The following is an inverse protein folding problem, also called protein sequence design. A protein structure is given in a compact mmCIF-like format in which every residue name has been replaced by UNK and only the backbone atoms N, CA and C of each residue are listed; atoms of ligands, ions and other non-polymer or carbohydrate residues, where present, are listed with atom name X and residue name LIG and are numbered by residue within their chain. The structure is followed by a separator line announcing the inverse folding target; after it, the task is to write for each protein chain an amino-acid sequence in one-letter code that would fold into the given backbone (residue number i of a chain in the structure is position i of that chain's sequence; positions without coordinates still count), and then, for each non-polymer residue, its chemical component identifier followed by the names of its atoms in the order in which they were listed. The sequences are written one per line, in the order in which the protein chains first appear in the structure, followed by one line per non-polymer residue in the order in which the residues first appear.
data_IF_939683249380
#
_entry.id   IF_939683249380
#
_cell.length_a   1.000
_cell.length_b   1.000
_cell.length_c   1.000
_cell.angle_alpha   90.00
_cell.angle_beta   90.00
_cell.angle_gamma   90.00
#
_symmetry.space_group_name_H-M   'P 1'
#
loop_
_entity.id
_entity.type
_entity.pdbx_description
1 polymer ?
#
# COMPACT_ATOMS: atom_id res chain seq x y z
N UNK A 1 -15.36 17.26 -17.26
CA UNK A 1 -16.04 16.06 -16.37
C UNK A 1 -15.28 16.16 -15.40
N UNK A 2 -15.24 15.53 -14.11
CA UNK A 2 -14.47 15.21 -13.05
C UNK A 2 -13.81 13.85 -13.04
N UNK A 3 -12.63 13.57 -13.26
CA UNK A 3 -11.94 12.77 -13.76
C UNK A 3 -12.13 11.44 -13.05
N UNK A 4 -12.81 11.46 -11.42
CA UNK A 4 -13.39 11.04 -10.73
C UNK A 4 -14.99 11.14 -10.32
N UNK A 5 -15.69 11.75 -10.95
CA UNK A 5 -16.97 11.85 -10.78
C UNK A 5 -17.93 11.04 -10.75
N UNK A 6 -17.51 9.66 -11.03
CA UNK A 6 -18.26 8.14 -10.41
C UNK A 6 -18.40 7.49 -9.15
N UNK A 7 -16.84 7.97 -8.41
CA UNK A 7 -16.96 8.19 -7.24
C UNK A 7 -17.41 9.30 -6.16
N UNK A 8 -18.43 9.83 -6.62
CA UNK A 8 -19.11 10.81 -5.22
C UNK A 8 -19.93 10.19 -4.88
N UNK A 9 -20.02 9.86 -3.81
CA UNK A 9 -21.07 9.80 -2.59
C UNK A 9 -21.85 11.29 -2.08
N UNK A 10 -23.36 11.41 -2.53
CA UNK A 10 -23.93 12.31 -1.96
C UNK A 10 -25.18 12.31 -0.63
N UNK A 11 -24.49 13.15 -0.19
CA UNK A 11 -24.45 13.27 1.19
C UNK A 11 -26.09 13.44 1.94
N UNK A 12 -26.13 15.01 1.31
CA UNK A 12 -26.70 15.67 1.03
C UNK A 12 -28.44 15.14 1.13
N UNK A 13 -28.70 14.12 0.21
CA UNK A 13 -30.07 13.66 0.49
C UNK A 13 -29.99 12.36 1.39
N UNK A 14 -29.05 12.26 1.87
CA UNK A 14 -28.94 10.92 2.70
C UNK A 14 -30.43 11.34 3.89
N UNK A 15 -31.65 10.54 3.56
CA UNK A 15 -32.11 9.88 5.09
C UNK A 15 -31.61 8.79 5.70
N UNK A 16 -32.83 8.55 6.70
CA UNK A 16 -32.39 7.55 7.72
C UNK A 16 -32.11 6.24 7.22
N UNK A 17 -32.17 5.96 5.94
CA UNK A 17 -32.08 4.98 5.31
C UNK A 17 -30.06 4.78 4.51
N UNK A 18 -29.75 3.62 4.75
CA UNK A 18 -28.03 3.85 4.32
C UNK A 18 -28.50 3.67 2.54
N UNK A 19 -27.29 4.51 2.22
CA UNK A 19 -27.19 3.97 0.49
C UNK A 19 -26.06 3.67 0.34
N UNK A 20 -26.40 2.14 -0.64
CA UNK A 20 -24.94 1.53 -1.07
C UNK A 20 -24.69 2.35 -2.36
N UNK A 21 -23.28 2.17 -2.46
CA UNK A 21 -22.83 2.00 -3.50
C UNK A 21 -21.71 0.73 -4.24
N UNK A 22 -21.84 0.08 -4.62
CA UNK A 22 -20.85 -0.75 -5.42
C UNK A 22 -19.68 0.01 -6.55
N UNK A 23 -18.78 -0.25 -6.69
CA UNK A 23 -17.48 -0.03 -7.72
C UNK A 23 -16.88 -0.70 -7.87
N UNK A 24 -16.08 -1.14 -9.10
CA UNK A 24 -14.92 -1.78 -9.78
C UNK A 24 -13.96 -1.39 -9.84
N UNK A 25 -12.86 -1.47 -9.36
CA UNK A 25 -11.65 -1.11 -9.23
C UNK A 25 -10.94 -1.76 -10.34
N UNK A 26 -10.60 -0.69 -11.66
CA UNK A 26 -10.25 -2.30 -12.48
C UNK A 26 -8.81 -1.35 -12.73
N UNK A 27 -8.05 -1.71 -13.83
CA UNK A 27 -6.95 -1.08 -14.23
C UNK A 27 -6.80 0.10 -14.92
N UNK A 28 -7.92 0.82 -15.46
CA UNK A 28 -8.42 1.96 -15.66
C UNK A 28 -8.46 2.89 -14.69
N UNK A 29 -8.86 2.47 -13.82
CA UNK A 29 -9.13 3.53 -12.45
C UNK A 29 -7.72 3.60 -11.78
N UNK A 30 -6.86 2.20 -11.56
CA UNK A 30 -5.70 2.78 -11.14
C UNK A 30 -4.60 2.99 -12.52
N UNK A 31 -4.70 3.55 -13.54
CA UNK A 31 -4.34 4.29 -14.55
C UNK A 31 -4.69 6.11 -13.98
N UNK A 32 -5.69 6.19 -13.80
CA UNK A 32 -6.48 7.55 -13.34
C UNK A 32 -6.01 8.15 -12.55
N UNK A 33 -5.48 7.09 -11.27
CA UNK A 33 -4.59 7.52 -9.68
C UNK A 33 -3.88 8.02 -10.00
N UNK A 34 -2.59 7.40 -11.15
CA UNK A 34 -1.67 7.68 -12.05
C UNK A 34 -0.33 7.46 -9.91
N UNK A 35 -0.62 6.21 -9.69
CA UNK A 35 0.65 6.16 -8.60
C UNK A 35 0.99 5.06 -8.82
N UNK A 36 2.46 5.37 -8.20
CA UNK A 36 3.90 3.87 -8.53
C UNK A 36 3.73 2.90 -7.68
N UNK A 37 2.91 3.01 -6.74
CA UNK A 37 2.57 1.77 -5.79
C UNK A 37 1.63 0.45 -6.95
N UNK A 38 0.68 1.10 -6.79
CA UNK A 38 -0.46 -0.04 -7.49
C UNK A 38 -1.09 0.92 -8.87
N UNK A 39 -0.20 -0.25 -9.81
CA UNK A 39 -1.09 0.04 -10.94
C UNK A 39 -1.73 -0.59 -12.09
N UNK A 40 -1.61 -1.85 -11.16
CA UNK A 40 -3.13 -2.72 -11.68
C UNK A 40 -3.78 -3.54 -10.78
N UNK A 41 -4.41 -4.15 -10.99
CA UNK A 41 -5.56 -5.15 -10.18
C UNK A 41 -7.10 -4.82 -10.64
N UNK A 42 -7.94 -5.41 -9.80
CA UNK A 42 -9.26 -6.27 -9.75
C UNK A 42 -9.70 -6.08 -8.16
N UNK A 43 -10.34 -5.00 -7.87
CA UNK A 43 -10.62 -4.94 -6.39
C UNK A 43 -12.10 -3.99 -6.38
N UNK A 44 -13.22 -5.26 -5.56
CA UNK A 44 -14.71 -4.64 -5.80
C UNK A 44 -14.89 -4.00 -4.61
N UNK A 45 -15.10 -2.53 -4.47
CA UNK A 45 -15.25 -1.92 -3.08
C UNK A 45 -16.39 -1.79 -3.04
N UNK A 46 -17.58 -2.01 -1.92
CA UNK A 46 -18.77 -1.77 -1.50
C UNK A 46 -18.70 -0.67 -0.37
N UNK A 47 -19.30 0.41 -0.77
CA UNK A 47 -19.34 1.97 -0.15
C UNK A 47 -20.62 2.24 0.76
N UNK A 48 -21.06 1.82 1.99
CA UNK A 48 -22.05 2.38 2.62
C UNK A 48 -22.15 3.62 3.62
N UNK A 49 -22.96 4.21 2.86
CA UNK A 49 -22.97 5.77 3.80
C UNK A 49 -24.31 5.72 4.21
N UNK A 50 -24.36 6.57 5.93
CA UNK A 50 -25.75 6.32 6.58
C UNK A 50 -25.72 7.91 7.42
N UNK A 51 -26.94 8.29 7.46
CA UNK A 51 -26.45 9.54 8.71
C UNK A 51 -27.01 9.00 10.24
N UNK A 52 -25.65 9.48 11.11
CA UNK A 52 -25.97 9.00 12.20
C UNK A 52 -25.67 10.53 12.96
N UNK A 53 -26.72 10.79 13.30
CA UNK A 53 -26.83 12.47 14.38
C UNK A 53 -26.26 13.78 13.20
N UNK A 54 -25.26 13.87 13.83
CA UNK A 54 -24.65 15.41 12.87
C UNK A 54 -23.50 15.05 11.50
N UNK A 55 -23.30 13.86 11.96
CA UNK A 55 -22.53 13.27 10.94
C UNK A 55 -22.93 11.88 10.04
N UNK A 56 -22.09 11.68 8.87
CA UNK A 56 -22.39 10.86 8.31
C UNK A 56 -21.30 9.73 8.54
N UNK A 57 -21.42 8.61 8.73
CA UNK A 57 -20.71 7.09 8.66
C UNK A 57 -20.20 6.35 7.21
N UNK A 58 -19.13 6.40 6.79
CA UNK A 58 -19.35 5.61 5.63
C UNK A 58 -18.30 4.44 5.87
N UNK A 59 -19.16 3.21 5.51
CA UNK A 59 -18.37 1.90 5.46
C UNK A 59 -17.76 1.46 4.43
N UNK A 60 -16.20 1.09 4.79
CA UNK A 60 -15.90 0.65 3.06
C UNK A 60 -15.38 -0.57 3.39
N UNK A 61 -15.91 -1.60 2.44
CA UNK A 61 -15.30 -3.27 2.09
C UNK A 61 -14.85 -3.13 1.24
N UNK A 62 -12.90 -3.35 1.32
CA UNK A 62 -12.54 -3.73 -0.28
C UNK A 62 -12.28 -4.97 -0.58
N UNK A 63 -12.51 -5.67 -1.54
CA UNK A 63 -12.23 -7.43 -2.01
C UNK A 63 -11.67 -7.73 -3.18
N UNK A 64 -10.59 -8.24 -3.48
CA UNK A 64 -10.21 -8.20 -4.51
C UNK A 64 -8.57 -8.78 -4.71
N UNK A 65 -7.67 -8.53 -5.74
CA UNK A 65 -6.20 -8.83 -6.28
C UNK A 65 -5.98 -7.64 -6.63
N UNK A 66 -4.46 -6.92 -6.34
CA UNK A 66 -3.50 -6.15 -7.01
C UNK A 66 -2.42 -6.86 -6.83
N UNK A 67 -1.75 -6.01 -8.41
CA UNK A 67 -0.40 -6.15 -8.78
C UNK A 67 0.45 -5.73 -8.40
N UNK A 68 1.73 -5.95 -7.63
CA UNK A 68 2.47 -5.15 -6.82
C UNK A 68 3.83 -5.99 -7.25
N UNK A 69 5.10 -5.08 -7.63
CA UNK A 69 6.49 -5.08 -7.04
C UNK A 69 7.27 -6.62 -6.08
N UNK A 70 7.54 -7.32 -6.02
CA UNK A 70 8.50 -8.25 -5.37
C UNK A 70 9.10 -7.42 -4.76
N UNK A 71 9.78 -7.16 -3.32
CA UNK A 71 10.75 -6.70 -2.78
C UNK A 71 11.64 -7.50 -3.27
N UNK A 72 12.05 -8.50 -3.42
CA UNK A 72 13.17 -9.31 -3.44
C UNK A 72 13.76 -9.78 -4.80
N UNK A 73 12.51 -9.80 -6.23
CA UNK A 73 12.95 -9.82 -7.29
C UNK A 73 12.37 -8.77 -8.25
N UNK A 74 11.27 -7.82 -8.05
CA UNK A 74 10.72 -6.94 -8.80
C UNK A 74 9.91 -7.59 -9.53
N UNK A 75 9.89 -8.49 -9.73
CA UNK A 75 8.63 -9.02 -10.77
C UNK A 75 7.42 -8.84 -10.42
N UNK A 76 6.46 -8.59 -10.81
CA UNK A 76 4.77 -8.37 -10.55
C UNK A 76 4.37 -9.91 -9.94
N UNK A 77 3.64 -9.55 -8.98
CA UNK A 77 3.22 -10.81 -7.76
C UNK A 77 1.57 -10.16 -7.37
N UNK A 78 0.62 -11.12 -7.18
CA UNK A 78 -0.32 -10.88 -6.67
C UNK A 78 -0.64 -10.65 -5.30
N UNK A 79 -1.03 -9.34 -4.67
CA UNK A 79 -1.62 -9.21 -3.16
C UNK A 79 -2.68 -8.99 -3.34
N UNK A 80 -3.39 -9.99 -2.48
CA UNK A 80 -4.94 -10.29 -2.22
C UNK A 80 -5.02 -8.94 -0.92
N UNK A 81 -6.07 -8.45 -1.17
CA UNK A 81 -6.82 -6.88 -0.52
C UNK A 81 -8.16 -7.88 -0.39
N UNK A 82 -7.97 -7.73 1.18
CA UNK A 82 -9.40 -8.04 1.97
C UNK A 82 -9.24 -6.62 3.16
N UNK A 83 -10.14 -5.77 3.12
CA UNK A 83 -10.33 -4.70 3.95
C UNK A 83 -11.27 -3.85 4.92
N UNK A 84 -11.64 -3.89 5.80
CA UNK A 84 -12.78 -2.96 5.87
C UNK A 84 -12.58 -1.85 6.69
N UNK A 85 -12.94 0.03 6.31
CA UNK A 85 -12.65 0.82 7.12
C UNK A 85 -13.80 1.83 6.95
N UNK A 86 -13.98 2.60 7.97
CA UNK A 86 -14.71 3.36 8.50
C UNK A 86 -14.46 4.56 8.25
N UNK A 87 -14.88 5.62 7.74
CA UNK A 87 -15.01 7.21 7.80
C UNK A 87 -15.89 7.96 8.26
N UNK A 88 -15.61 8.87 9.13
CA UNK A 88 -16.77 9.88 9.85
C UNK A 88 -16.29 10.98 8.72
N UNK A 89 -17.72 11.33 8.63
CA UNK A 89 -17.66 12.91 7.25
C UNK A 89 -19.18 13.82 8.03
N UNK A 90 -18.48 14.92 8.27
CA UNK A 90 -19.45 15.99 8.43
C UNK A 90 -19.47 17.11 7.50
N UNK A 91 -20.57 18.19 7.69
CA UNK A 91 -20.22 19.16 7.24
C UNK A 91 -19.38 20.50 7.46
N UNK A 92 -19.41 21.32 6.77
CA UNK A 92 -18.42 22.55 7.27
C UNK A 92 -18.12 23.63 6.11
N UNK A 93 -17.65 24.39 6.23
CA UNK A 93 -16.89 25.37 5.17
C UNK A 93 -16.35 25.28 4.22
N UNK A 94 -15.14 24.49 5.00
CA UNK A 94 -13.79 24.08 3.77
C UNK A 94 -13.84 23.10 3.85
N UNK A 95 -13.30 22.17 2.68
CA UNK A 95 -12.40 20.98 3.17
C UNK A 95 -11.21 20.45 4.25
N UNK A 96 -11.47 19.53 5.47
CA UNK A 96 -10.36 19.52 5.90
C UNK A 96 -10.31 18.34 6.45
N UNK A 97 -9.45 17.52 6.73
CA UNK A 97 -9.30 16.55 7.95
C UNK A 97 -8.42 16.54 8.92
N UNK A 98 -9.40 16.28 9.90
CA UNK A 98 -8.88 16.29 11.42
C UNK A 98 -9.22 14.80 12.00
N UNK A 99 -7.92 14.71 12.31
CA UNK A 99 -8.07 13.29 13.55
C UNK A 99 -9.03 12.31 12.20
N UNK A 100 -10.07 11.69 12.78
CA UNK A 100 -10.49 10.96 12.16
C UNK A 100 -12.25 11.59 11.44
N UNK A 101 -12.23 12.67 11.55
CA UNK A 101 -13.11 12.82 10.49
C UNK A 101 -12.40 13.86 9.57
N UNK A 102 -13.75 13.64 8.47
CA UNK A 102 -13.86 14.17 6.91
C UNK A 102 -14.59 15.46 7.03
N UNK A 103 -13.98 16.98 6.76
CA UNK A 103 -15.04 17.63 7.05
C UNK A 103 -15.33 18.52 5.51
N UNK A 104 -16.16 18.46 5.00
CA UNK A 104 -16.93 18.48 3.61
C UNK A 104 -17.85 19.65 3.42
N UNK A 105 -17.26 20.66 2.31
CA UNK A 105 -18.08 21.57 2.43
C UNK A 105 -19.86 21.68 2.12
N UNK A 106 -20.44 22.06 2.86
CA UNK A 106 -22.38 21.66 2.71
C UNK A 106 -22.67 22.44 1.32
N UNK A 107 -21.89 22.98 0.80
CA UNK A 107 -21.92 23.29 -0.65
C UNK A 107 -21.93 22.39 -1.79
N UNK A 108 -21.04 21.67 -1.22
CA UNK A 108 -20.69 20.48 -2.32
C UNK A 108 -21.73 19.04 -2.13
N UNK A 109 -22.30 19.00 -0.56
CA UNK A 109 -23.10 18.34 -0.36
C UNK A 109 -23.04 16.96 -0.85
N UNK A 110 -21.50 16.25 -1.09
CA UNK A 110 -21.26 15.01 -1.46
C UNK A 110 -19.44 14.87 -1.20
N UNK A 111 -19.11 13.71 -0.78
CA UNK A 111 -17.86 13.35 -0.83
C UNK A 111 -17.31 12.16 -1.90
N UNK A 112 -15.90 12.70 -3.18
CA UNK A 112 -15.41 12.07 -3.62
C UNK A 112 -14.70 10.51 -2.53
N UNK A 113 -14.64 9.51 -2.77
CA UNK A 113 -14.04 8.79 -2.38
C UNK A 113 -13.10 7.64 -2.81
N UNK A 114 -12.90 8.21 -4.28
CA UNK A 114 -12.09 7.70 -5.32
C UNK A 114 -10.62 8.05 -4.70
N UNK A 115 -10.02 8.76 -3.92
CA UNK A 115 -9.05 9.01 -3.60
C UNK A 115 -8.63 7.92 -1.91
N UNK A 116 -9.71 8.06 -1.44
CA UNK A 116 -9.59 7.08 0.12
C UNK A 116 -9.76 5.65 -0.34
N UNK A 117 -10.55 5.31 -1.73
CA UNK A 117 -10.83 3.44 -1.84
C UNK A 117 -8.99 2.84 -2.16
N UNK A 118 -8.43 4.07 -2.73
CA UNK A 118 -6.62 3.51 -3.27
C UNK A 118 -6.11 3.51 -1.81
N UNK A 119 -5.89 4.63 -0.82
CA UNK A 119 -5.68 4.38 0.19
C UNK A 119 -5.79 3.68 1.19
N UNK A 120 -7.01 3.23 1.14
CA UNK A 120 -7.50 1.78 1.89
C UNK A 120 -6.63 0.57 1.44
N UNK A 121 -6.36 0.80 -0.19
CA UNK A 121 -5.78 -0.38 -0.58
C UNK A 121 -4.31 -0.65 -0.21
N UNK A 122 -3.62 0.59 -0.60
CA UNK A 122 -2.35 0.55 -0.13
C UNK A 122 -1.84 0.07 1.61
N UNK A 123 -2.99 0.65 2.29
CA UNK A 123 -2.99 0.01 3.57
C UNK A 123 -3.23 -1.05 3.96
N UNK A 124 -3.36 -1.78 3.28
CA UNK A 124 -3.51 -3.47 3.19
C UNK A 124 -2.44 -4.11 2.82
N UNK A 125 -1.64 -3.15 2.47
CA UNK A 125 -0.28 -4.25 1.48
C UNK A 125 0.78 -4.14 3.05
N UNK A 126 1.33 -5.47 3.03
CA UNK A 126 1.99 -5.55 3.81
C UNK A 126 3.36 -4.55 4.00
N UNK A 127 4.21 -4.25 4.70
CA UNK A 127 5.19 -3.50 4.65
C UNK A 127 6.53 -4.42 3.95
N UNK A 128 6.20 -6.26 3.85
CA UNK A 128 7.03 -7.09 3.41
C UNK A 128 6.17 -7.51 2.27
N UNK A 129 6.54 -7.53 1.00
CA UNK A 129 5.32 -8.55 0.45
C UNK A 129 6.84 -9.41 -1.17
N UNK A 130 6.97 -10.39 -0.34
CA UNK A 130 7.39 -11.28 -1.40
C UNK A 130 6.74 -12.29 -1.91
N UNK A 131 7.38 -13.40 -3.39
CA UNK A 131 6.90 -14.47 -3.69
C UNK A 131 6.99 -15.72 -2.30
N UNK A 132 6.39 -16.76 -2.74
CA UNK A 132 5.83 -18.13 -2.03
C UNK A 132 7.86 -18.31 -2.45
N UNK A 133 8.37 -19.07 -1.23
CA UNK A 133 9.87 -19.87 -1.28
C UNK A 133 9.64 -20.29 -2.76
N UNK A 134 10.73 -20.02 -3.15
CA UNK A 134 11.14 -20.37 -4.69
C UNK A 134 10.26 -19.84 -6.13
N UNK A 135 9.68 -19.10 -5.91
CA UNK A 135 8.80 -18.40 -7.06
C UNK A 135 9.59 -17.17 -7.32
N UNK A 136 10.46 -16.87 -6.74
CA UNK A 136 11.20 -15.47 -7.43
C UNK A 136 11.50 -15.85 -8.30
N UNK A 137 12.16 -14.48 -8.93
CA UNK A 137 13.01 -14.74 -10.25
C UNK A 137 14.30 -15.05 -9.80
N UNK A 138 14.75 -16.50 -10.35
CA UNK A 138 16.43 -16.97 -10.17
C UNK A 138 17.42 -15.98 -10.40
N UNK A 139 17.89 -14.97 -11.95
CA UNK A 139 18.64 -14.11 -11.58
C UNK A 139 18.45 -13.36 -10.98
N UNK A 140 17.53 -12.31 -10.76
CA UNK A 140 17.65 -11.50 -9.71
C UNK A 140 18.32 -11.54 -8.31
N UNK A 141 17.50 -12.76 -7.91
CA UNK A 141 17.72 -13.31 -6.49
C UNK A 141 19.60 -13.86 -6.40
N UNK A 142 20.17 -14.41 -7.52
CA UNK A 142 21.43 -14.21 -7.54
C UNK A 142 22.37 -13.21 -7.74
N UNK A 143 21.82 -12.44 -7.92
CA UNK A 143 22.22 -10.98 -8.08
C UNK A 143 22.37 -10.58 -6.78
N UNK A 144 20.95 -10.36 -5.87
CA UNK A 144 20.77 -10.01 -4.75
C UNK A 144 21.70 -10.80 -4.14
N UNK A 145 21.75 -12.13 -3.68
CA UNK A 145 22.54 -12.80 -3.08
C UNK A 145 24.29 -11.95 -3.40
N UNK A 146 24.83 -12.00 -4.52
CA UNK A 146 25.99 -11.18 -4.60
C UNK A 146 26.08 -10.32 -3.29
N UNK A 147 25.18 -8.93 -3.19
CA UNK A 147 25.16 -7.57 -2.62
C UNK A 147 24.69 -7.62 -1.37
N UNK A 148 24.03 -8.82 -0.48
CA UNK A 148 24.05 -8.62 0.31
C UNK A 148 24.42 -9.06 1.65
N UNK A 149 25.35 -7.86 2.82
CA UNK A 149 26.31 -8.48 3.24
C UNK A 149 25.14 -8.80 4.61
N UNK A 150 25.65 -10.18 5.13
CA UNK A 150 25.23 -11.33 5.95
C UNK A 150 25.72 -10.52 7.81
N UNK A 151 24.43 -10.45 8.74
CA UNK A 151 24.59 -10.33 9.92
C UNK A 151 24.32 -11.96 9.86
N UNK A 152 25.27 -12.04 10.95
CA UNK A 152 25.12 -14.22 11.63
C UNK A 152 23.88 -15.00 11.81
N UNK A 153 22.75 -13.71 12.14
CA UNK A 153 21.66 -14.11 13.11
C UNK A 153 20.49 -14.18 11.42
N UNK A 154 21.06 -13.79 10.33
CA UNK A 154 19.43 -13.97 9.45
C UNK A 154 19.81 -15.14 8.92
N UNK A 155 18.87 -16.08 9.31
CA UNK A 155 18.34 -18.02 8.69
C UNK A 155 16.68 -17.42 7.86
N UNK A 156 17.27 -16.96 6.68
CA UNK A 156 16.39 -16.95 6.02
C UNK A 156 16.12 -17.79 5.30
N UNK A 157 15.13 -19.50 5.17
CA UNK A 157 15.55 -20.38 4.92
C UNK A 157 15.06 -20.41 3.23
N UNK A 158 15.20 -19.42 2.58
CA UNK A 158 15.14 -19.16 1.28
C UNK A 158 16.65 -18.70 0.49
N UNK A 159 17.83 -18.31 1.66
CA UNK A 159 18.80 -18.51 1.45
C UNK A 159 19.67 -19.92 1.26
N UNK A 160 19.81 -20.60 0.72
CA UNK A 160 20.92 -21.67 0.92
C UNK A 160 21.71 -21.13 -0.15
N UNK A 161 23.27 -20.39 0.14
CA UNK A 161 24.17 -20.16 -0.78
C UNK A 161 25.39 -21.40 -0.56
N UNK A 162 25.61 -22.05 -1.76
CA UNK A 162 26.21 -23.03 -2.06
C UNK A 162 27.82 -22.01 -2.14
N UNK A 163 28.57 -23.09 -0.88
CA UNK A 163 29.81 -21.96 -0.82
C UNK A 163 31.07 -21.69 -1.91
N UNK A 164 30.79 -22.00 -2.63
CA UNK A 164 31.53 -22.23 -3.90
C UNK A 164 32.05 -21.53 -4.96
N UNK A 165 31.23 -20.03 -4.75
CA UNK A 165 32.04 -19.21 -5.70
C UNK A 165 32.45 -17.56 -4.76
N UNK A 166 32.39 -17.69 -3.31
CA UNK A 166 32.65 -16.16 -2.83
C UNK A 166 34.23 -15.87 -2.37
N UNK A 167 34.27 -15.28 -3.99
CA UNK A 167 36.03 -14.75 -3.77
C UNK A 167 35.42 -13.59 -3.03
N UNK A 168 36.28 -13.72 -1.59
CA UNK A 168 36.56 -12.51 -0.81
C UNK A 168 37.50 -11.61 -1.09
N UNK A 169 36.32 -10.42 -1.72
CA UNK A 169 37.01 -9.11 -2.03
C UNK A 169 38.05 -8.40 -1.20
N UNK A 170 39.36 -9.10 -1.06
CA UNK A 170 40.12 -8.83 -0.29
C UNK A 170 41.21 -7.39 -0.35
N UNK A 171 39.97 -6.54 -1.10
CA UNK A 171 40.33 -5.68 -1.53
C UNK A 171 40.57 -4.10 0.16
N UNK A 172 41.72 -3.41 0.65
CA UNK A 172 41.85 -3.14 1.35
C UNK A 172 40.40 -2.00 1.90
N UNK A 173 40.31 -2.26 3.12
CA UNK A 173 39.04 -1.49 3.48
C UNK A 173 39.35 0.23 3.61
N UNK A 174 38.40 0.52 2.98
CA UNK A 174 38.16 2.33 2.85
C UNK A 174 38.52 2.77 4.10
N UNK A 175 39.64 3.68 3.72
CA UNK A 175 40.28 4.30 5.11
C UNK A 175 39.58 5.40 5.65
N UNK A 176 38.29 5.85 5.11
CA UNK A 176 36.92 6.46 5.64
C UNK A 176 36.34 5.88 6.96
N UNK A 177 36.70 4.17 7.22
CA UNK A 177 36.47 3.26 7.98
C UNK A 177 37.38 2.83 8.80
N UNK A 178 38.65 3.20 9.10
CA UNK A 178 39.55 3.52 9.76
C UNK A 178 39.06 3.70 11.58
N UNK A 179 38.43 4.66 11.05
CA UNK A 179 38.04 5.36 12.47
C UNK A 179 37.23 4.57 13.68
N UNK A 180 36.72 3.57 12.75
CA UNK A 180 35.49 2.52 13.38
C UNK A 180 36.15 1.60 13.92
N UNK A 181 37.49 0.91 13.44
CA UNK A 181 38.14 -0.25 14.22
C UNK A 181 38.57 0.34 15.46
N UNK A 182 39.34 1.42 15.86
CA UNK A 182 39.34 2.01 16.96
C UNK A 182 38.57 1.90 18.10
N UNK A 183 36.78 1.70 17.86
CA UNK A 183 36.19 1.98 19.01
C UNK A 183 35.57 0.19 18.85
N UNK A 184 36.03 -0.83 18.06
CA UNK A 184 36.00 -2.13 18.53
C UNK A 184 36.82 -2.77 19.60
N UNK A 185 38.03 -2.16 19.23
CA UNK A 185 39.66 -2.79 20.17
C UNK A 185 39.52 -2.35 21.23
N UNK A 186 38.65 -1.05 21.61
CA UNK A 186 39.25 -0.76 23.15
C UNK A 186 37.83 -0.91 24.01
N UNK A 187 37.33 -2.15 23.50
CA UNK A 187 35.78 -2.18 25.14
C UNK A 187 36.49 -3.85 25.23
#
# INVERSE_FOLDING_TARGET
MSKFGLYNVVLKDLNNEPRVSEYLLDNDYFKKIDSPEVQKGTVKAIVTARKKNQAFEIDFVLEGTVLIPCDRCLDEMEQTISYKEKLLVKFGDKFSEEDEIVIVPESEGAINVAWFLYEFILLNIPLKHVHAPGECNKTMVTKLKRHITRSKDDDDPDIEVEDDDLEIDDSPMDPRWEGLQNILDNN
#
